data_IF_710663880227
#
_entry.id   IF_710663880227
#
_cell.length_a   1.000
_cell.length_b   1.000
_cell.length_c   1.000
_cell.angle_alpha   90.00
_cell.angle_beta   90.00
_cell.angle_gamma   90.00
#
_symmetry.space_group_name_H-M   'P 1'
#
loop_
_entity.id
_entity.type
_entity.pdbx_description
1 polymer ?
#
# COMPACT_ATOMS: atom_id res chain seq x y z
N UNK A 1 -17.46 0.55 22.97
CA UNK A 1 -17.97 0.90 22.10
C UNK A 1 -17.80 -0.55 21.18
N UNK A 2 -18.09 -0.15 19.77
CA UNK A 2 -18.14 -1.21 18.99
C UNK A 2 -16.65 -0.99 17.89
N UNK A 3 -15.83 -1.66 18.04
CA UNK A 3 -14.43 -1.67 17.27
C UNK A 3 -15.29 -2.14 16.06
N UNK A 4 -14.21 -1.15 15.37
CA UNK A 4 -14.32 -0.98 13.33
C UNK A 4 -13.56 -2.19 13.16
N UNK A 5 -13.91 -3.20 12.34
CA UNK A 5 -13.00 -3.63 11.27
C UNK A 5 -12.57 -2.93 10.44
N UNK A 6 -11.74 -3.41 10.24
CA UNK A 6 -10.59 -2.76 8.44
C UNK A 6 -10.26 -3.76 7.92
N UNK A 7 -10.20 -3.51 6.50
CA UNK A 7 -9.50 -4.39 5.21
C UNK A 7 -8.36 -3.46 5.09
N UNK A 8 -7.51 -4.52 4.29
CA UNK A 8 -6.41 -3.75 3.23
C UNK A 8 -7.29 -2.60 2.22
N UNK A 9 -8.06 -2.78 1.69
CA UNK A 9 -8.99 -1.82 0.90
C UNK A 9 -9.05 -0.69 1.17
N UNK A 10 -9.51 -0.32 2.08
CA UNK A 10 -9.66 0.50 3.28
C UNK A 10 -8.30 1.12 3.46
N UNK A 11 -7.32 -0.03 3.74
CA UNK A 11 -5.96 1.15 3.72
C UNK A 11 -5.70 1.72 2.80
N UNK A 12 -5.55 1.01 1.76
CA UNK A 12 -5.53 1.48 0.30
C UNK A 12 -6.02 2.40 0.06
N UNK A 13 -7.31 3.08 0.06
CA UNK A 13 -7.98 4.07 -0.13
C UNK A 13 -7.12 5.44 0.86
N UNK A 14 -6.48 5.38 2.21
CA UNK A 14 -6.35 5.87 3.07
C UNK A 14 -4.85 6.35 2.56
N UNK A 15 -4.25 5.48 1.98
CA UNK A 15 -3.08 5.73 0.99
C UNK A 15 -2.92 6.86 -0.39
N UNK A 16 -4.03 6.05 -0.89
CA UNK A 16 -4.42 6.87 -2.25
C UNK A 16 -4.69 8.26 -1.60
N UNK A 17 -5.32 8.68 -1.16
CA UNK A 17 -5.76 10.34 -0.19
C UNK A 17 -4.95 10.84 0.26
N UNK A 18 -3.96 10.00 0.60
CA UNK A 18 -2.93 10.53 2.07
C UNK A 18 -3.50 11.37 3.05
N UNK A 19 -4.39 10.22 3.32
CA UNK A 19 -5.04 10.45 4.61
C UNK A 19 -3.84 9.53 6.06
N UNK A 20 -3.17 10.21 6.52
CA UNK A 20 -2.41 9.73 7.21
C UNK A 20 -3.26 9.21 8.53
N UNK A 21 -3.85 10.17 9.16
CA UNK A 21 -4.68 9.62 10.24
C UNK A 21 -5.69 8.57 10.28
N UNK A 22 -6.26 8.43 9.20
CA UNK A 22 -6.79 6.93 8.87
C UNK A 22 -6.14 5.53 8.58
N UNK A 23 -5.04 5.96 7.60
CA UNK A 23 -3.67 4.86 7.67
C UNK A 23 -3.09 4.42 8.84
N UNK A 24 -2.62 5.56 9.80
CA UNK A 24 -2.20 5.49 10.98
C UNK A 24 -3.28 3.93 11.81
N UNK A 25 -4.78 4.49 11.77
CA UNK A 25 -5.53 4.00 12.31
C UNK A 25 -5.67 2.64 12.18
N UNK A 26 -5.99 2.15 10.85
CA UNK A 26 -6.05 1.44 10.57
C UNK A 26 -4.74 0.24 10.14
N UNK A 27 -3.54 0.54 10.72
CA UNK A 27 -2.53 0.00 10.56
C UNK A 27 -2.41 -0.49 12.39
N UNK A 28 -2.85 0.45 13.42
CA UNK A 28 -2.99 -0.26 14.25
C UNK A 28 -3.49 -1.09 14.77
N UNK A 29 -4.93 -1.11 14.16
CA UNK A 29 -6.14 -2.32 13.97
C UNK A 29 -5.30 -3.44 13.40
N UNK A 30 -4.17 -3.31 12.29
CA UNK A 30 -3.81 -5.12 12.13
C UNK A 30 -3.03 -5.27 13.13
N UNK A 31 -2.33 -4.27 13.66
CA UNK A 31 -1.28 -5.09 14.69
C UNK A 31 -1.49 -5.35 15.41
N UNK A 32 -2.79 -5.43 15.79
CA UNK A 32 -3.46 -5.48 17.00
C UNK A 32 -4.38 -6.57 16.83
N UNK A 33 -4.61 -6.99 16.13
CA UNK A 33 -5.21 -7.87 15.38
C UNK A 33 -4.99 -9.64 15.04
N UNK A 34 -5.33 -10.52 15.41
CA UNK A 34 -4.39 -11.94 14.60
C UNK A 34 -4.67 -12.31 13.51
N UNK A 35 -6.11 -11.73 12.73
CA UNK A 35 -6.14 -11.80 11.39
C UNK A 35 -6.07 -11.16 10.81
N UNK A 36 -5.10 -10.22 10.84
CA UNK A 36 -4.24 -9.15 9.60
C UNK A 36 -2.52 -9.47 9.99
N UNK A 37 -2.05 -10.68 9.80
CA UNK A 37 -0.94 -10.34 9.96
C UNK A 37 0.12 -9.89 8.77
N UNK A 38 1.13 -8.82 9.15
CA UNK A 38 1.52 -7.78 8.08
C UNK A 38 2.00 -8.70 6.80
N UNK A 39 2.66 -9.95 7.09
CA UNK A 39 3.19 -10.77 6.11
C UNK A 39 2.39 -10.22 5.27
N UNK A 40 0.84 -10.87 5.10
CA UNK A 40 -0.19 -11.14 4.13
C UNK A 40 -0.85 -10.13 3.70
N UNK A 41 -0.80 -8.98 4.39
CA UNK A 41 -1.55 -7.80 4.24
C UNK A 41 -0.53 -6.46 3.19
N UNK A 42 0.45 -7.10 3.61
CA UNK A 42 1.93 -6.07 2.12
C UNK A 42 1.75 -6.37 0.29
N UNK A 43 0.98 -7.65 0.34
CA UNK A 43 0.91 -8.63 -0.58
C UNK A 43 -0.07 -7.50 -1.73
N UNK A 44 -1.26 -7.34 -1.50
CA UNK A 44 -1.81 -6.58 -1.96
C UNK A 44 -1.61 -4.83 -2.15
N UNK A 45 -0.78 -4.89 -0.89
CA UNK A 45 0.04 -3.16 -1.37
C UNK A 45 1.43 -3.35 -2.08
N UNK A 46 2.01 -3.87 -2.19
CA UNK A 46 2.84 -4.53 -3.55
C UNK A 46 2.01 -4.22 -4.37
N UNK A 47 1.28 -4.98 -5.13
CA UNK A 47 0.75 -5.08 -6.29
C UNK A 47 -0.40 -3.87 -6.60
N UNK A 48 -0.60 -3.15 -5.42
CA UNK A 48 -0.95 -1.71 -5.72
C UNK A 48 0.13 -0.82 -6.79
N UNK A 49 1.04 -0.83 -5.45
CA UNK A 49 2.37 0.11 -6.01
C UNK A 49 2.95 -0.27 -7.15
N UNK A 50 3.02 -1.40 -7.67
CA UNK A 50 3.73 -2.33 -8.56
C UNK A 50 3.09 -1.40 -9.74
N UNK A 51 1.39 -1.43 -10.07
CA UNK A 51 0.31 -1.00 -10.50
C UNK A 51 0.65 0.21 -10.85
N UNK A 52 0.69 1.05 -9.73
CA UNK A 52 0.88 2.67 -9.96
C UNK A 52 2.30 2.79 -10.55
N UNK A 53 3.14 1.93 -10.51
CA UNK A 53 4.54 2.83 -11.15
C UNK A 53 4.27 2.24 -12.73
N UNK A 54 3.48 1.21 -13.10
CA UNK A 54 2.89 0.70 -14.29
C UNK A 54 2.60 1.59 -15.49
N UNK A 55 1.44 2.79 -14.21
CA UNK A 55 0.47 3.39 -14.30
C UNK A 55 1.69 4.81 -15.22
N UNK A 56 2.14 5.17 -14.51
CA UNK A 56 3.48 6.35 -14.03
C UNK A 56 3.59 6.04 -15.71
N UNK A 57 4.51 5.05 -16.01
CA UNK A 57 4.98 4.80 -17.63
C UNK A 57 4.24 4.77 -18.76
N UNK A 58 3.17 4.38 -18.34
CA UNK A 58 1.65 4.22 -20.14
C UNK A 58 1.58 5.57 -20.74
N UNK A 59 1.90 5.50 -21.68
CA UNK A 59 1.53 6.43 -22.69
C UNK A 59 0.23 6.88 -22.83
N UNK A 60 -0.75 6.34 -23.16
CA UNK A 60 -2.22 6.26 -22.88
C UNK A 60 -2.70 5.48 -21.41
N UNK A 61 -3.16 6.93 -20.79
CA UNK A 61 -4.02 6.61 -19.55
C UNK A 61 -5.05 6.92 -19.48
N UNK A 62 -5.93 6.36 -20.64
CA UNK A 62 -7.40 6.18 -20.44
C UNK A 62 -8.02 5.42 -19.58
N UNK A 63 -9.00 5.06 -19.56
CA UNK A 63 -9.54 4.53 -18.65
C UNK A 63 -9.39 2.99 -19.38
N UNK A 64 -9.83 3.09 -20.60
CA UNK A 64 -9.90 1.64 -21.24
C UNK A 64 -8.32 1.02 -21.33
N UNK A 65 -7.69 2.07 -21.35
CA UNK A 65 -6.21 1.68 -22.19
C UNK A 65 -5.76 0.60 -20.08
N UNK A 66 -5.92 1.72 -19.09
CA UNK A 66 -5.26 1.67 -17.78
C UNK A 66 -6.46 0.02 -17.54
N UNK A 67 -7.00 0.43 -17.51
CA UNK A 67 -8.44 -0.85 -17.06
C UNK A 67 -7.59 -2.35 -18.13
N UNK A 68 -7.35 -2.46 -19.22
CA UNK A 68 -7.10 -3.57 -20.34
C UNK A 68 -5.18 -4.17 -19.65
N UNK A 69 -4.16 -3.13 -19.54
CA UNK A 69 -2.80 -3.11 -19.11
C UNK A 69 -2.63 -3.74 -18.01
N UNK A 70 -3.45 -2.94 -16.66
CA UNK A 70 -3.30 -3.53 -15.45
C UNK A 70 -4.38 -4.84 -15.30
N UNK A 71 -5.21 -5.20 -16.16
CA UNK A 71 -6.39 -5.80 -15.42
C UNK A 71 -7.54 -5.69 -15.01
N UNK A 72 -7.50 -4.29 -14.41
CA UNK A 72 -8.11 -4.16 -13.19
C UNK A 72 -10.16 -3.89 -14.02
N UNK A 73 -11.01 -3.63 -13.04
CA UNK A 73 -12.12 -2.98 -13.37
C UNK A 73 -11.58 -1.46 -13.51
N UNK A 74 -12.40 -0.86 -14.90
CA UNK A 74 -12.71 0.76 -14.97
C UNK A 74 -12.65 1.56 -13.89
N UNK A 75 -13.45 0.85 -12.89
CA UNK A 75 -13.95 1.68 -11.62
C UNK A 75 -12.95 2.02 -10.61
N UNK A 76 -12.03 1.32 -10.75
CA UNK A 76 -10.78 1.67 -10.37
C UNK A 76 -9.66 2.86 -10.55
N UNK A 77 -9.48 2.75 -11.89
CA UNK A 77 -8.89 3.45 -12.61
C UNK A 77 -8.40 4.94 -12.13
N UNK A 78 -9.86 5.51 -11.84
CA UNK A 78 -9.68 6.87 -10.98
C UNK A 78 -8.44 6.69 -9.76
N UNK A 79 -8.52 5.61 -8.99
CA UNK A 79 -7.62 5.54 -7.91
C UNK A 79 -6.36 5.84 -8.01
N UNK A 80 -5.91 5.10 -9.59
CA UNK A 80 -4.64 5.08 -9.78
C UNK A 80 -3.89 6.73 -10.43
N UNK A 81 -4.78 7.59 -10.92
CA UNK A 81 -4.72 8.43 -10.61
C UNK A 81 -4.93 10.09 -10.02
N UNK A 82 -4.98 9.17 -8.95
CA UNK A 82 -5.21 10.57 -7.41
C UNK A 82 -3.92 10.14 -7.34
N UNK A 83 -3.96 8.65 -7.08
CA UNK A 83 -2.05 8.04 -6.56
C UNK A 83 -1.01 8.48 -6.87
N UNK A 84 -1.36 8.67 -8.24
CA UNK A 84 -0.36 8.96 -9.08
C UNK A 84 0.06 11.08 -8.88
N UNK A 85 -1.35 11.57 -8.99
CA UNK A 85 -0.89 12.90 -8.52
C UNK A 85 -0.52 13.24 -7.00
N UNK A 86 -0.18 12.03 -6.67
CA UNK A 86 -0.10 12.39 -4.74
C UNK A 86 1.36 11.46 -4.66
N UNK A 87 1.54 10.00 -5.42
CA UNK A 87 2.95 9.79 -5.38
C UNK A 87 3.72 9.64 -6.64
N UNK A 88 5.33 10.80 -6.64
CA UNK A 88 5.92 10.86 -8.14
C UNK A 88 6.33 9.07 -8.44
N UNK A 89 6.66 9.15 -9.71
CA UNK A 89 6.99 7.90 -10.04
C UNK A 89 8.63 7.41 -9.10
N UNK A 90 9.64 8.39 -8.88
CA UNK A 90 10.50 7.70 -8.52
C UNK A 90 10.13 7.51 -6.51
N UNK A 91 8.98 8.25 -5.68
CA UNK A 91 8.16 7.82 -4.57
C UNK A 91 7.63 6.58 -4.77
N UNK A 92 7.12 6.20 -5.76
CA UNK A 92 6.65 5.00 -5.79
C UNK A 92 7.88 3.83 -6.35
N UNK A 93 8.55 4.05 -6.68
CA UNK A 93 10.01 3.15 -6.91
C UNK A 93 10.18 3.33 -5.39
N UNK A 94 10.82 3.54 -4.88
CA UNK A 94 11.33 3.96 -3.19
C UNK A 94 10.32 3.04 -2.40
N UNK A 95 8.91 2.88 -2.36
CA UNK A 95 7.67 2.55 -1.53
C UNK A 95 7.82 0.80 -2.20
N UNK A 96 8.48 0.61 -3.61
CA UNK A 96 7.89 -0.77 -3.71
C UNK A 96 9.41 -1.46 -3.31
N UNK A 97 10.35 -0.47 -2.75
CA UNK A 97 12.04 -1.23 -2.70
C UNK A 97 11.77 -1.71 -1.35
N UNK A 98 11.42 0.11 -0.25
CA UNK A 98 11.32 -0.62 0.81
C UNK A 98 10.13 -1.88 1.72
N UNK A 99 9.02 -1.56 0.36
CA UNK A 99 7.79 -2.62 0.65
C UNK A 99 8.87 -4.45 0.48
N UNK A 100 9.45 -4.65 0.16
CA UNK A 100 10.75 -5.93 -0.42
C UNK A 100 11.78 -5.98 1.05
N UNK A 101 12.06 -4.83 1.83
CA UNK A 101 13.27 -4.44 2.74
C UNK A 101 12.37 -5.57 4.01
N UNK A 102 10.70 -4.80 4.02
CA UNK A 102 9.63 -5.17 4.98
C UNK A 102 9.51 -6.61 4.88
N UNK A 103 8.94 -7.21 3.72
CA UNK A 103 8.50 -8.52 3.39
C UNK A 103 10.07 -9.37 3.75
N UNK A 104 11.39 -9.27 3.52
CA UNK A 104 12.38 -9.67 4.31
C UNK A 104 12.25 -9.52 5.66
N UNK A 105 12.36 -8.62 5.92
CA UNK A 105 12.63 -8.31 7.62
C UNK A 105 11.35 -9.67 8.28
N UNK A 106 9.78 -9.48 8.08
CA UNK A 106 9.51 -10.23 8.55
C UNK A 106 9.59 -11.49 8.41
N UNK A 107 10.22 -12.25 7.43
CA UNK A 107 10.70 -13.40 7.30
C UNK A 107 12.00 -13.55 7.60
N UNK A 108 12.62 -13.01 8.49
CA UNK A 108 13.43 -13.14 9.37
C UNK A 108 14.99 -13.24 9.08
N UNK A 109 14.91 -12.22 7.71
CA UNK A 109 16.07 -12.57 7.10
C UNK A 109 16.85 -11.39 7.67
N UNK A 110 16.97 -10.35 8.16
CA UNK A 110 17.45 -9.23 8.57
C UNK A 110 17.26 -8.96 10.04
N UNK A 111 16.23 -9.01 10.53
CA UNK A 111 15.94 -8.54 11.89
C UNK A 111 14.66 -10.00 12.17
N UNK A 112 14.78 -10.70 12.51
CA UNK A 112 14.18 -12.09 13.19
C UNK A 112 12.92 -11.66 14.09
N UNK A 113 12.97 -10.60 15.06
CA UNK A 113 12.46 -10.10 15.90
C UNK A 113 12.10 -8.56 15.86
N UNK A 114 11.72 -8.62 14.60
CA UNK A 114 11.04 -6.88 14.34
C UNK A 114 9.01 -7.21 14.48
N UNK A 115 8.69 -6.73 15.46
CA UNK A 115 7.08 -6.59 15.66
C UNK A 115 6.73 -6.07 14.54
N UNK A 116 5.18 -5.97 14.05
CA UNK A 116 4.56 -5.88 13.17
C UNK A 116 4.22 -4.57 13.43
N UNK A 117 3.83 -3.94 14.68
CA UNK A 117 3.32 -2.64 15.10
C UNK A 117 4.41 -1.59 14.53
N UNK A 118 6.03 -2.03 14.78
CA UNK A 118 7.02 -1.25 14.43
C UNK A 118 6.99 -1.32 12.99
N UNK A 119 7.27 -2.20 12.40
CA UNK A 119 7.21 -2.40 10.60
C UNK A 119 5.78 -1.42 10.58
N UNK A 120 4.48 -1.82 10.42
CA UNK A 120 3.72 -0.96 9.82
C UNK A 120 4.03 1.05 10.33
N UNK A 121 4.24 0.78 11.52
CA UNK A 121 4.96 2.62 12.02
C UNK A 121 5.86 3.19 10.65
N UNK A 122 6.87 2.35 10.55
CA UNK A 122 8.30 2.62 10.16
C UNK A 122 7.49 2.86 8.27
N UNK A 123 6.87 1.81 8.03
CA UNK A 123 6.21 1.72 6.55
C UNK A 123 5.54 3.20 6.22
N UNK A 124 4.32 3.49 7.08
CA UNK A 124 3.50 3.95 6.97
C UNK A 124 4.09 5.93 7.20
N UNK A 125 5.10 5.74 7.72
CA UNK A 125 5.90 7.15 7.93
C UNK A 125 6.78 7.14 6.58
N UNK A 126 7.20 6.19 6.14
CA UNK A 126 8.20 6.07 4.98
C UNK A 126 6.97 6.17 3.57
N UNK A 127 6.07 6.02 3.42
CA UNK A 127 5.07 6.14 2.55
C UNK A 127 4.66 7.78 2.17
N UNK A 128 4.19 8.10 3.67
CA UNK A 128 3.82 9.29 3.76
C UNK A 128 4.63 10.52 3.27
N UNK A 129 5.39 10.26 3.84
CA UNK A 129 6.62 11.30 3.73
C UNK A 129 7.96 11.41 3.24
#
# INVERSE_FOLDING_TARGET
>A
GISKDFNIIELQNALVKKNIAKAVQITNYFASSKDHPMIRELSPLFTFFSYLLMYHYMPDKSKEAVSRELGINPFFVKDYAEAARNYPAGKVFYIIGYLREVDARLKGINNPSAKDADLWKELIYKIMH
#
